data_IF_301274562024
#
_entry.id   IF_301274562024
#
_cell.length_a   1.000
_cell.length_b   1.000
_cell.length_c   1.000
_cell.angle_alpha   90.00
_cell.angle_beta   90.00
_cell.angle_gamma   90.00
#
_symmetry.space_group_name_H-M   'P 1'
#
loop_
_entity.id
_entity.type
_entity.pdbx_description
1 polymer ?
#
# COMPACT_ATOMS: atom_id res chain seq x y z
N UNK A 1 -0.51 -1.77 -9.52
CA UNK A 1 0.23 -2.41 -8.18
C UNK A 1 0.27 -0.66 -7.49
N UNK A 2 -0.04 -1.18 -5.64
CA UNK A 2 -0.33 -0.11 -4.70
C UNK A 2 0.91 0.11 -4.91
N UNK A 3 1.38 1.61 -4.69
CA UNK A 3 2.70 2.20 -4.47
C UNK A 3 2.59 2.99 -3.40
N UNK A 4 3.16 2.91 -2.37
CA UNK A 4 3.10 3.54 -0.36
C UNK A 4 4.82 4.17 -1.19
N UNK A 5 4.61 5.57 -1.71
CA UNK A 5 5.96 6.12 -1.79
C UNK A 5 6.10 7.89 -0.96
N UNK A 6 7.43 7.38 -0.07
CA UNK A 6 7.69 8.49 1.11
C UNK A 6 9.15 8.85 0.31
N UNK A 7 9.62 9.92 0.02
CA UNK A 7 10.59 10.44 0.51
C UNK A 7 11.06 11.19 0.96
N UNK A 8 11.39 10.32 2.09
CA UNK A 8 11.87 10.75 3.45
C UNK A 8 13.26 11.91 3.19
N UNK A 9 14.16 11.68 2.48
CA UNK A 9 15.31 12.68 2.67
C UNK A 9 14.51 14.07 1.79
N UNK A 10 13.65 13.87 0.62
CA UNK A 10 13.36 15.29 0.40
C UNK A 10 12.66 16.24 1.36
N UNK A 11 11.43 15.43 2.09
CA UNK A 11 11.11 16.17 3.01
C UNK A 11 12.06 17.16 4.06
N UNK A 12 12.75 16.12 4.42
CA UNK A 12 13.77 16.94 5.65
C UNK A 12 14.71 17.85 4.90
N UNK A 13 14.89 17.54 3.54
CA UNK A 13 15.58 19.14 2.95
C UNK A 13 14.76 19.97 2.70
N UNK A 14 13.26 20.06 2.14
CA UNK A 14 12.59 21.14 2.41
C UNK A 14 12.11 22.19 3.66
N UNK A 15 12.19 21.29 4.43
CA UNK A 15 11.90 21.83 5.99
C UNK A 15 13.80 22.06 6.03
N UNK A 16 14.61 22.03 5.94
CA UNK A 16 15.78 21.64 5.89
C UNK A 16 16.86 22.51 6.98
N UNK A 17 17.23 23.88 6.74
CA UNK A 17 18.52 24.70 7.70
C UNK A 17 17.76 24.58 9.40
N UNK A 18 16.55 25.22 8.98
CA UNK A 18 15.30 25.79 9.90
C UNK A 18 15.39 24.47 11.09
N UNK A 19 14.90 23.16 10.76
CA UNK A 19 15.31 21.68 10.99
C UNK A 19 16.01 21.21 11.29
N UNK A 20 17.19 21.39 10.75
CA UNK A 20 18.54 20.74 10.86
C UNK A 20 18.99 20.04 11.53
N UNK A 21 18.47 20.73 13.44
CA UNK A 21 18.61 19.64 14.68
C UNK A 21 18.02 18.71 14.65
N UNK A 22 16.85 18.94 14.32
CA UNK A 22 15.74 17.91 14.70
C UNK A 22 15.78 16.77 13.48
N UNK A 23 16.11 17.18 12.21
CA UNK A 23 16.20 16.39 10.95
C UNK A 23 16.33 14.80 11.46
N UNK A 24 17.00 14.62 11.99
CA UNK A 24 17.51 12.68 12.18
C UNK A 24 15.92 12.74 13.22
N UNK A 25 15.47 13.18 13.87
CA UNK A 25 14.81 13.00 14.66
C UNK A 25 12.99 12.99 13.78
N UNK A 26 12.72 13.78 13.08
CA UNK A 26 11.98 13.62 11.46
C UNK A 26 12.23 12.71 10.86
N UNK A 27 12.96 12.51 10.19
CA UNK A 27 13.76 11.28 9.75
C UNK A 27 13.09 9.36 9.99
N UNK A 28 13.80 9.24 10.90
CA UNK A 28 12.97 8.51 12.17
C UNK A 28 11.61 7.89 12.14
N UNK A 29 11.31 9.40 12.30
CA UNK A 29 9.46 9.18 12.84
C UNK A 29 8.59 8.70 11.18
N UNK A 30 9.29 9.52 10.03
CA UNK A 30 8.24 8.96 9.41
C UNK A 30 9.00 7.68 8.65
N UNK A 31 10.17 7.41 9.02
CA UNK A 31 10.47 5.74 8.83
C UNK A 31 9.78 4.76 9.20
N UNK A 32 9.34 5.14 10.67
CA UNK A 32 8.87 4.48 11.78
C UNK A 32 7.18 4.70 11.13
N UNK A 33 6.79 5.42 11.06
CA UNK A 33 5.02 5.75 10.40
C UNK A 33 5.15 5.15 9.29
N UNK A 34 5.75 5.22 8.25
CA UNK A 34 5.52 4.05 6.97
C UNK A 34 5.63 2.86 7.26
N UNK A 35 6.39 2.48 8.04
CA UNK A 35 6.57 0.67 8.21
C UNK A 35 5.75 0.47 8.87
N UNK A 36 4.65 1.17 10.11
CA UNK A 36 3.61 0.70 10.87
C UNK A 36 2.16 1.08 9.66
N UNK A 37 2.86 2.14 8.88
CA UNK A 37 1.18 2.18 8.03
C UNK A 37 0.96 1.12 7.19
N UNK A 38 2.51 0.29 6.48
CA UNK A 38 2.82 -0.62 5.25
C UNK A 38 2.32 -1.50 5.94
N UNK A 39 2.30 -2.14 6.93
CA UNK A 39 2.06 -3.64 7.99
C UNK A 39 0.55 -3.13 8.51
N UNK A 40 -0.06 -2.23 8.52
CA UNK A 40 -1.58 -2.27 8.44
C UNK A 40 -2.25 -2.26 7.30
N UNK A 41 -1.10 -1.68 6.61
CA UNK A 41 -2.02 -1.47 4.59
C UNK A 41 -2.01 -3.37 4.56
N UNK A 42 -1.30 -3.77 4.57
CA UNK A 42 -0.86 -5.65 3.88
C UNK A 42 -1.87 -6.04 5.00
N UNK A 43 -2.65 -5.89 6.05
CA UNK A 43 -3.26 -6.46 6.64
C UNK A 43 -4.58 -6.20 6.15
N UNK A 44 -5.26 -5.21 5.86
CA UNK A 44 -6.15 -4.61 5.57
C UNK A 44 -6.60 -5.34 4.02
N UNK A 45 -5.23 -5.35 3.32
CA UNK A 45 -5.52 -6.05 2.18
C UNK A 45 -6.07 -7.59 1.76
N UNK A 46 -5.13 -7.98 2.99
CA UNK A 46 -5.35 -9.42 3.04
C UNK A 46 -6.91 -9.96 3.27
N UNK A 47 -7.47 -8.98 4.18
CA UNK A 47 -8.71 -9.15 5.05
C UNK A 47 -9.78 -8.35 3.54
N UNK A 48 -9.49 -7.68 2.92
CA UNK A 48 -10.36 -7.31 1.61
C UNK A 48 -10.12 -7.65 0.68
N UNK A 49 -8.97 -8.36 0.17
CA UNK A 49 -8.80 -8.77 -0.94
C UNK A 49 -9.96 -10.05 -1.60
N UNK A 50 -10.61 -10.05 -2.91
CA UNK A 50 -11.00 -11.50 -3.22
C UNK A 50 -10.46 -12.54 -3.08
N UNK A 51 -11.03 -13.99 -1.95
CA UNK A 51 -10.72 -14.94 -1.75
C UNK A 51 -11.09 -15.67 -2.85
N UNK A 52 -12.09 -15.94 -3.55
CA UNK A 52 -12.53 -16.87 -4.50
C UNK A 52 -12.87 -18.17 -4.24
N UNK A 53 -12.88 -19.42 -4.52
CA UNK A 53 -13.18 -20.62 -4.31
C UNK A 53 -12.26 -22.22 -4.64
N UNK A 54 -12.29 -23.08 -4.51
CA UNK A 54 -11.59 -24.18 -4.80
C UNK A 54 -10.51 -24.43 -4.00
N UNK A 55 -9.22 -24.75 -4.95
CA UNK A 55 -8.10 -25.32 -4.58
C UNK A 55 -7.08 -24.12 -4.05
N UNK A 56 -7.59 -22.68 -5.15
CA UNK A 56 -7.11 -21.83 -4.76
C UNK A 56 -7.44 -20.92 -3.84
N UNK A 57 -8.54 -21.15 -3.04
CA UNK A 57 -9.19 -20.03 -2.26
C UNK A 57 -8.00 -19.65 -1.55
N UNK A 58 -7.90 -17.99 -1.12
CA UNK A 58 -7.39 -17.25 0.02
C UNK A 58 -5.91 -17.16 -0.91
N UNK A 59 -5.64 -17.78 -1.82
CA UNK A 59 -3.96 -17.53 -2.49
C UNK A 59 -3.48 -16.36 -2.46
N UNK A 60 -4.27 -15.63 -3.75
CA UNK A 60 -4.31 -14.19 -3.71
C UNK A 60 -3.94 -13.22 -2.24
N UNK A 61 -5.17 -13.20 -1.70
CA UNK A 61 -5.48 -12.46 -0.72
C UNK A 61 -3.79 -12.65 0.42
N UNK A 62 -3.56 -13.76 0.77
CA UNK A 62 -2.51 -13.84 1.15
C UNK A 62 -1.06 -14.01 0.93
N UNK A 63 -1.16 -13.16 -0.42
CA UNK A 63 0.35 -12.81 -1.23
C UNK A 63 0.55 -11.60 -1.14
N UNK A 64 -0.08 -10.49 -0.52
CA UNK A 64 0.18 -8.93 0.03
C UNK A 64 1.35 -8.99 0.95
N UNK A 65 2.56 -8.08 0.28
CA UNK A 65 3.88 -7.60 0.97
C UNK A 65 4.11 -6.59 1.21
N UNK A 66 5.07 -6.32 1.35
CA UNK A 66 5.78 -4.75 1.78
C UNK A 66 6.91 -4.65 1.57
N UNK A 67 7.80 -4.28 0.98
CA UNK A 67 9.50 -4.21 0.86
C UNK A 67 9.70 -2.70 0.63
N UNK A 68 10.57 -2.32 0.60
CA UNK A 68 12.00 -1.03 0.82
C UNK A 68 12.43 -1.36 -0.68
N UNK A 69 12.24 -0.56 -1.40
CA UNK A 69 12.98 -0.17 -2.85
C UNK A 69 13.01 1.25 -2.84
N UNK A 70 14.90 1.15 -2.70
CA UNK A 70 15.13 2.48 -3.27
C UNK A 70 15.00 3.85 -2.19
N UNK A 71 14.21 2.94 -1.05
CA UNK A 71 14.00 4.30 0.08
C UNK A 71 13.00 4.55 0.22
N UNK A 72 12.34 3.58 -0.52
CA UNK A 72 10.53 4.17 -0.89
C UNK A 72 10.04 2.19 0.22
N UNK A 73 9.17 2.29 0.72
CA UNK A 73 8.24 1.35 1.09
C UNK A 73 7.32 0.69 -0.25
N UNK A 74 7.33 0.20 -0.38
CA UNK A 74 6.43 -0.57 -1.76
C UNK A 74 5.60 -1.39 -1.32
N UNK A 75 4.18 -1.47 -1.38
CA UNK A 75 3.10 -2.59 -0.61
C UNK A 75 2.48 -3.29 -1.99
N UNK A 76 2.81 -4.81 -2.29
CA UNK A 76 2.73 -5.27 -3.37
C UNK A 76 1.86 -6.77 -3.31
N UNK A 77 1.60 -7.18 -4.43
CA UNK A 77 1.29 -8.88 -4.42
C UNK A 77 1.92 -9.45 -5.67
N UNK A 78 2.45 -10.26 -4.79
CA UNK A 78 3.52 -11.73 -5.61
C UNK A 78 2.55 -12.08 -6.56
N UNK A 79 1.10 -11.83 -6.88
CA UNK A 79 0.35 -12.36 -8.37
C UNK A 79 -0.04 -11.26 -8.74
N UNK A 80 0.92 -10.48 -8.34
CA UNK A 80 1.07 -8.82 -9.30
C UNK A 80 -0.08 -8.58 -11.03
N UNK A 81 -0.19 -9.54 -11.46
CA UNK A 81 -1.07 -9.99 -12.87
C UNK A 81 -2.70 -10.33 -12.71
N UNK A 82 -2.92 -10.42 -11.12
CA UNK A 82 -3.94 -10.75 -11.37
C UNK A 82 -4.71 -9.80 -10.43
N UNK A 83 -3.83 -8.34 -9.92
CA UNK A 83 -4.18 -7.26 -9.31
C UNK A 83 -5.28 -6.67 -9.80
N UNK A 84 -5.25 -6.16 -11.02
CA UNK A 84 -6.06 -5.26 -11.77
C UNK A 84 -7.40 -5.90 -12.46
N UNK A 85 -7.20 -6.99 -12.29
CA UNK A 85 -8.25 -7.74 -12.56
C UNK A 85 -9.20 -8.44 -12.00
N UNK A 86 -8.82 -8.44 -10.67
CA UNK A 86 -9.71 -8.37 -9.63
C UNK A 86 -9.90 -7.15 -9.06
N UNK A 87 -9.42 -6.27 -9.42
CA UNK A 87 -9.26 -4.50 -8.94
C UNK A 87 -10.88 -4.36 -9.92
N UNK A 88 -10.68 -4.31 -10.94
CA UNK A 88 -11.89 -3.61 -12.01
C UNK A 88 -12.56 -4.50 -12.70
N UNK A 89 -12.67 -6.12 -12.65
CA UNK A 89 -13.43 -6.81 -13.28
C UNK A 89 -12.89 -6.96 -14.57
N UNK A 90 -12.73 -7.82 -15.53
CA UNK A 90 -12.30 -8.20 -16.61
C UNK A 90 -13.60 -9.19 -17.68
N UNK A 91 -12.90 -8.92 -18.96
CA UNK A 91 -13.85 -10.00 -19.89
C UNK A 91 -13.55 -11.32 -20.05
N UNK A 92 -14.73 -12.18 -19.57
CA UNK A 92 -14.23 -13.71 -20.55
C UNK A 92 -13.86 -13.92 -21.68
N UNK A 93 -13.17 -14.42 -22.10
CA UNK A 93 -13.36 -14.21 -23.38
C UNK A 93 -12.66 -16.07 -23.65
N UNK A 94 -13.59 -16.61 -24.66
CA UNK A 94 -13.79 -17.84 -25.45
C UNK A 94 -13.71 -18.25 -26.89
N UNK A 95 -12.92 -18.75 -27.25
CA UNK A 95 -12.75 -19.03 -28.96
C UNK A 95 -12.81 -17.32 -29.86
N UNK A 96 -11.69 -16.55 -28.93
CA UNK A 96 -11.58 -14.74 -29.68
C UNK A 96 -13.06 -13.95 -29.76
N UNK A 97 -14.20 -14.94 -28.89
CA UNK A 97 -14.95 -13.63 -28.66
C UNK A 97 -15.52 -13.99 -26.79
N UNK A 98 -15.96 -12.54 -26.05
CA UNK A 98 -16.49 -11.98 -25.15
C UNK A 98 -17.56 -12.73 -25.07
N UNK A 99 -17.70 -13.96 -23.99
CA UNK A 99 -18.64 -14.92 -23.55
C UNK A 99 -19.19 -14.31 -22.08
N UNK A 100 -18.56 -13.76 -21.31
CA UNK A 100 -19.25 -12.92 -20.25
C UNK A 100 -18.41 -12.18 -19.57
N UNK A 101 -18.49 -11.09 -18.52
CA UNK A 101 -17.61 -10.17 -17.92
C UNK A 101 -17.84 -10.91 -16.23
N UNK A 102 -16.69 -10.48 -15.41
CA UNK A 102 -16.43 -10.86 -14.21
C UNK A 102 -16.39 -9.48 -13.54
N UNK A 103 -17.06 -9.39 -12.91
CA UNK A 103 -17.23 -7.71 -11.56
C UNK A 103 -16.27 -7.54 -10.61
N UNK A 104 -15.75 -6.87 -10.83
CA UNK A 104 -14.70 -6.21 -10.14
C UNK A 104 -14.90 -5.99 -8.51
N UNK A 105 -14.14 -6.27 -7.87
CA UNK A 105 -13.97 -5.69 -6.43
C UNK A 105 -12.93 -5.55 -5.71
N UNK A 106 -13.28 -3.63 -5.47
CA UNK A 106 -12.67 -3.12 -5.52
C UNK A 106 -12.21 -3.42 -4.11
N UNK A 107 -10.42 -3.65 -3.84
CA UNK A 107 -9.73 -3.41 -2.88
C UNK A 107 -8.68 -2.73 -2.10
N UNK A 108 -7.54 -2.41 -3.77
CA UNK A 108 -6.40 -1.22 -3.22
C UNK A 108 -6.86 -0.01 -2.87
N UNK A 109 -7.82 0.40 -3.56
CA UNK A 109 -8.23 2.24 -3.41
C UNK A 109 -8.88 2.55 -2.38
N UNK A 110 -9.34 1.62 -1.71
CA UNK A 110 -9.79 1.84 -0.43
C UNK A 110 -9.03 1.82 0.66
N UNK A 111 -8.16 1.13 0.65
CA UNK A 111 -6.62 1.00 1.40
C UNK A 111 -5.70 1.87 1.09
N UNK A 112 -5.59 2.30 -0.60
CA UNK A 112 -4.84 3.57 -0.84
C UNK A 112 -5.19 5.16 0.11
N UNK A 113 -6.62 5.20 -0.07
CA UNK A 113 -7.19 6.31 0.19
C UNK A 113 -7.07 6.10 1.95
N UNK A 114 -7.15 5.34 2.75
CA UNK A 114 -7.08 5.15 4.18
C UNK A 114 -5.46 5.45 4.54
N UNK A 115 -4.49 4.90 3.49
CA UNK A 115 -2.84 5.49 3.84
C UNK A 115 -3.01 6.88 3.50
N UNK A 116 -3.61 7.47 2.66
CA UNK A 116 -3.33 8.46 2.33
C UNK A 116 -3.59 9.83 3.51
N UNK A 117 -4.75 9.47 4.49
CA UNK A 117 -5.26 10.13 5.85
C UNK A 117 -4.30 9.46 6.46
N UNK A 118 -4.31 8.14 7.03
CA UNK A 118 -3.59 7.94 7.96
C UNK A 118 -1.75 8.12 8.34
N UNK A 119 -1.16 8.19 6.87
CA UNK A 119 0.36 8.30 7.11
C UNK A 119 0.84 9.49 8.01
N UNK A 120 0.08 10.65 7.17
CA UNK A 120 0.08 12.31 8.14
C UNK A 120 -0.10 12.28 9.35
N UNK A 121 -1.37 11.75 9.95
CA UNK A 121 -1.40 11.58 11.20
C UNK A 121 -1.37 10.85 11.90
N UNK A 122 -0.21 9.49 11.67
CA UNK A 122 0.79 9.10 12.57
C UNK A 122 1.90 9.98 12.59
N UNK A 123 2.49 10.53 11.28
CA UNK A 123 3.80 11.05 11.62
C UNK A 123 3.38 12.19 12.51
N UNK A 124 2.39 13.01 12.36
CA UNK A 124 1.69 14.26 13.42
C UNK A 124 2.06 13.36 14.98
N UNK A 125 1.40 12.60 14.78
CA UNK A 125 1.43 11.43 16.21
C UNK A 125 2.85 11.84 16.98
N UNK A 126 3.49 11.14 16.25
CA UNK A 126 4.82 10.42 16.24
C UNK A 126 5.82 11.61 16.96
N UNK A 127 5.46 12.73 16.11
CA UNK A 127 6.26 14.09 15.97
C UNK A 127 5.98 14.51 17.07
N UNK A 128 4.51 14.91 17.36
CA UNK A 128 3.77 15.21 18.89
C UNK A 128 4.70 14.89 20.16
N UNK A 129 4.53 13.31 19.79
CA UNK A 129 5.26 13.04 21.11
C UNK A 129 6.74 12.90 21.46
N UNK A 130 7.23 13.23 20.40
CA UNK A 130 8.97 13.76 20.46
C UNK A 130 9.21 12.17 20.16
N UNK A 131 8.94 11.43 19.65
CA UNK A 131 9.44 10.17 19.10
C UNK A 131 10.38 10.45 17.57
#
# INVERSE_FOLDING_TARGET
MMQMSIDNLKLAAEVGAILQQFEHGVVTALDEASEEVAEEAVKKLKSTSPVGTGAWKGHYARKWKAKKVGGKLVVYNEKYQLTHLLENGHDVVSHGRVVGHVQGKPHIKPVEEWVQEELPRKLEEMIERGE
#
